data_IF_195172480749
#
_entry.id   IF_195172480749
#
_cell.length_a   1.000
_cell.length_b   1.000
_cell.length_c   1.000
_cell.angle_alpha   90.00
_cell.angle_beta   90.00
_cell.angle_gamma   90.00
#
_symmetry.space_group_name_H-M   'P 1'
#
loop_
_entity.id
_entity.type
_entity.pdbx_description
1 polymer ?
#
# COMPACT_ATOMS: atom_id res chain seq x y z
N UNK A 1 43.05 19.04 -1.16
CA UNK A 1 43.20 18.02 -0.33
C UNK A 1 41.35 17.45 0.03
N UNK A 2 41.40 16.73 -0.41
CA UNK A 2 39.53 15.91 -0.95
C UNK A 2 39.05 15.45 0.70
N UNK A 3 37.51 15.60 0.78
CA UNK A 3 36.91 14.93 1.39
C UNK A 3 35.72 14.58 0.59
N UNK A 4 35.48 13.98 0.04
CA UNK A 4 34.19 13.33 -0.71
C UNK A 4 33.49 12.98 0.93
N UNK A 5 32.44 13.27 1.40
CA UNK A 5 31.65 12.18 2.03
C UNK A 5 30.80 11.39 1.13
N UNK A 6 30.94 10.70 0.71
CA UNK A 6 30.19 9.42 0.54
C UNK A 6 28.54 9.57 1.09
N UNK A 7 27.31 10.16 0.83
CA UNK A 7 26.59 9.46 1.19
C UNK A 7 26.02 8.32 1.06
N UNK A 8 26.14 7.61 2.23
CA UNK A 8 25.71 6.33 2.09
C UNK A 8 24.32 6.09 1.65
N UNK A 9 24.27 5.75 0.58
CA UNK A 9 23.32 5.05 -0.09
C UNK A 9 22.28 4.33 0.82
N UNK A 10 21.11 5.61 1.44
CA UNK A 10 20.31 4.17 2.08
C UNK A 10 19.38 3.10 0.93
N UNK A 11 19.36 1.96 0.47
CA UNK A 11 18.64 1.14 -0.40
C UNK A 11 17.42 1.25 0.97
N UNK A 12 16.17 1.76 0.31
CA UNK A 12 15.08 1.50 0.50
C UNK A 12 14.09 3.01 0.79
N UNK A 13 14.81 4.61 0.18
CA UNK A 13 14.01 5.24 0.02
C UNK A 13 13.08 5.45 -0.89
N UNK A 14 12.05 5.41 -0.64
CA UNK A 14 10.77 5.79 -1.91
C UNK A 14 10.12 7.08 -1.53
N UNK A 15 10.42 8.27 -2.68
CA UNK A 15 9.90 9.09 -2.63
C UNK A 15 8.36 8.75 -2.63
N UNK A 16 6.94 9.55 -1.65
CA UNK A 16 5.61 8.84 -1.60
C UNK A 16 4.89 10.19 -1.64
N UNK A 17 4.05 9.44 -3.12
CA UNK A 17 3.33 11.18 -3.88
C UNK A 17 1.77 10.40 -3.89
N UNK A 18 0.64 11.61 -4.23
CA UNK A 18 -0.59 10.90 -4.55
C UNK A 18 -0.72 10.25 -5.51
N UNK A 19 -1.45 9.20 -5.81
CA UNK A 19 -1.43 8.10 -6.39
C UNK A 19 -2.61 9.23 -8.19
N UNK A 20 -1.72 8.50 -9.21
CA UNK A 20 -2.88 9.29 -10.81
C UNK A 20 -3.22 8.61 -11.37
N UNK A 21 -3.79 9.04 -12.44
CA UNK A 21 -4.74 8.15 -13.36
C UNK A 21 -3.66 7.31 -14.49
N UNK A 22 -2.26 8.22 -14.75
CA UNK A 22 -0.74 7.04 -14.98
C UNK A 22 -0.42 6.23 -14.43
N UNK A 23 -0.77 5.73 -12.69
CA UNK A 23 -0.32 4.64 -12.28
C UNK A 23 -0.76 3.40 -12.08
N UNK A 24 -2.17 3.62 -12.47
CA UNK A 24 -3.40 2.22 -13.00
C UNK A 24 -2.30 1.11 -14.05
N UNK A 25 -1.49 1.43 -14.97
CA UNK A 25 -0.95 0.07 -15.27
C UNK A 25 0.28 -0.70 -14.46
N UNK A 26 0.68 -0.03 -13.81
CA UNK A 26 1.85 -0.36 -12.99
C UNK A 26 1.69 -0.86 -11.30
N UNK A 27 0.39 0.00 -10.97
CA UNK A 27 -0.78 -0.59 -9.75
C UNK A 27 -0.99 -2.24 -10.14
N UNK A 28 -1.67 -2.65 -11.39
CA UNK A 28 -2.37 -3.66 -12.10
C UNK A 28 -0.63 -5.06 -12.52
N UNK A 29 -0.49 -4.57 -12.35
CA UNK A 29 1.64 -4.78 -12.80
C UNK A 29 1.62 -5.66 -11.62
N UNK A 30 2.38 -4.77 -10.31
CA UNK A 30 2.78 -5.33 -9.22
C UNK A 30 1.40 -5.91 -8.65
N UNK A 31 0.23 -5.89 -8.57
CA UNK A 31 -0.47 -6.62 -8.39
C UNK A 31 -0.69 -7.77 -8.74
N UNK A 32 -0.62 -8.13 -9.96
CA UNK A 32 -0.75 -9.09 -10.31
C UNK A 32 0.84 -10.49 -10.16
N UNK A 33 1.77 -9.60 -9.81
CA UNK A 33 3.19 -10.27 -9.53
C UNK A 33 2.74 -10.48 -8.37
N UNK A 34 2.07 -9.80 -7.48
CA UNK A 34 1.55 -10.35 -6.11
C UNK A 34 0.48 -11.23 -5.77
N UNK A 35 -0.26 -11.30 -6.96
CA UNK A 35 -1.62 -11.86 -6.54
C UNK A 35 -2.16 -12.89 -8.37
N UNK A 36 -1.33 -14.14 -7.96
CA UNK A 36 -1.87 -14.94 -9.32
C UNK A 36 -3.53 -15.33 -9.75
N UNK A 37 -3.50 -15.42 -10.08
CA UNK A 37 -3.65 -15.32 -11.74
C UNK A 37 -4.00 -13.75 -12.22
N UNK A 38 -5.48 -12.97 -12.01
CA UNK A 38 -5.89 -11.94 -12.13
C UNK A 38 -6.83 -11.45 -11.38
N UNK A 39 -6.22 -10.37 -10.30
CA UNK A 39 -7.16 -10.10 -9.25
C UNK A 39 -7.96 -8.81 -9.76
N UNK A 40 -7.55 -7.82 -10.58
CA UNK A 40 -8.42 -6.88 -11.45
C UNK A 40 -7.83 -6.81 -12.68
N UNK A 41 -8.60 -6.24 -13.37
CA UNK A 41 -7.61 -5.46 -14.74
C UNK A 41 -7.75 -3.87 -14.83
N UNK A 42 -7.00 -3.15 -15.66
CA UNK A 42 -6.92 -1.41 -15.59
C UNK A 42 -8.02 -1.04 -15.46
N UNK A 43 -9.10 -1.66 -16.30
CA UNK A 43 -10.41 -0.82 -16.75
C UNK A 43 -11.16 -1.00 -15.45
N UNK A 44 -11.30 -2.12 -15.16
CA UNK A 44 -12.21 -2.76 -13.64
C UNK A 44 -11.99 -1.43 -12.62
N UNK A 45 -10.45 -1.67 -12.48
CA UNK A 45 -9.59 -0.83 -11.33
C UNK A 45 -10.42 0.87 -11.55
N UNK A 46 -9.89 1.32 -12.95
CA UNK A 46 -10.52 2.60 -13.32
C UNK A 46 -11.93 3.03 -12.79
N UNK A 47 -13.08 1.88 -13.37
CA UNK A 47 -14.33 1.52 -13.31
C UNK A 47 -14.67 1.95 -11.66
N UNK A 48 -13.85 1.05 -11.09
CA UNK A 48 -14.27 0.86 -9.11
C UNK A 48 -14.27 2.08 -8.42
N UNK A 49 -12.87 3.11 -8.77
CA UNK A 49 -12.40 3.59 -8.37
C UNK A 49 -13.08 4.96 -8.79
N UNK A 50 -14.01 5.22 -10.00
CA UNK A 50 -14.87 6.00 -10.35
C UNK A 50 -16.21 6.30 -10.03
N UNK A 51 -17.14 5.08 -9.72
CA UNK A 51 -17.59 4.96 -9.36
C UNK A 51 -17.98 4.27 -7.33
N UNK A 52 -17.21 4.78 -6.97
CA UNK A 52 -16.48 4.98 -5.39
C UNK A 52 -17.29 5.83 -5.30
N UNK A 53 -18.33 5.62 -3.79
CA UNK A 53 -19.12 6.93 -3.37
C UNK A 53 -18.29 7.71 -2.66
N UNK A 54 -18.12 9.16 -3.29
CA UNK A 54 -17.86 9.74 -2.57
C UNK A 54 -17.91 9.94 -1.20
N UNK A 55 -18.85 9.71 -0.64
CA UNK A 55 -18.95 9.45 0.65
C UNK A 55 -18.52 9.36 1.73
N UNK A 56 -17.45 7.98 0.75
CA UNK A 56 -16.54 7.61 1.55
C UNK A 56 -15.11 7.60 1.56
N UNK A 57 -14.42 7.95 2.47
CA UNK A 57 -12.78 7.69 2.20
C UNK A 57 -12.53 6.89 1.57
N UNK A 58 -11.56 7.73 0.52
CA UNK A 58 -10.57 6.79 -0.55
C UNK A 58 -9.24 7.49 -0.81
N UNK A 59 -8.26 6.67 -0.81
CA UNK A 59 -6.64 7.25 -0.59
C UNK A 59 -6.00 6.29 -1.34
N UNK A 60 -5.18 6.54 -2.24
CA UNK A 60 -4.27 5.90 -3.09
C UNK A 60 -2.63 6.57 -3.21
N UNK A 61 -1.86 6.20 -2.76
CA UNK A 61 -0.23 6.28 -2.83
C UNK A 61 0.77 6.17 -3.69
N UNK A 62 1.47 6.17 -3.89
CA UNK A 62 2.51 5.63 -5.01
C UNK A 62 3.86 5.87 -4.51
N UNK A 63 4.63 4.85 -4.26
CA UNK A 63 6.34 4.80 -4.00
C UNK A 63 6.64 4.81 -5.17
N UNK A 64 8.01 5.87 -5.37
CA UNK A 64 8.94 5.89 -6.33
C UNK A 64 9.88 5.91 -5.65
N UNK A 65 10.80 4.91 -7.15
CA UNK A 65 12.56 5.15 -6.22
C UNK A 65 12.90 6.24 -7.09
N UNK A 66 13.69 7.53 -6.05
CA UNK A 66 14.05 8.63 -6.50
C UNK A 66 15.15 8.32 -7.78
N UNK A 67 15.92 7.28 -7.75
CA UNK A 67 16.73 7.36 -8.75
C UNK A 67 16.11 6.83 -10.11
N UNK A 68 15.07 6.07 -10.44
CA UNK A 68 14.79 6.00 -11.79
C UNK A 68 13.49 6.29 -11.87
N UNK A 69 12.99 6.88 -10.99
CA UNK A 69 11.74 7.33 -11.01
C UNK A 69 10.60 6.49 -11.24
N UNK A 70 10.88 5.21 -10.81
CA UNK A 70 10.04 4.31 -11.24
C UNK A 70 8.90 4.06 -9.94
N UNK A 71 8.04 3.56 -10.34
CA UNK A 71 6.67 3.09 -9.12
C UNK A 71 7.13 2.05 -9.52
N UNK A 72 7.68 1.82 -7.62
CA UNK A 72 7.56 0.48 -7.20
C UNK A 72 7.04 -0.29 -6.17
N UNK A 73 6.01 0.35 -5.23
CA UNK A 73 5.01 0.43 -4.56
C UNK A 73 3.41 1.33 -4.67
N UNK A 74 2.62 0.38 -3.94
CA UNK A 74 1.31 1.11 -3.92
C UNK A 74 0.67 1.10 -2.60
N UNK A 75 0.11 2.22 -1.40
CA UNK A 75 -0.58 1.44 -0.69
C UNK A 75 -2.24 2.24 -1.04
N UNK A 76 -3.12 2.16 -0.32
CA UNK A 76 -4.56 2.15 -0.74
C UNK A 76 -4.74 1.97 1.35
N UNK A 77 -5.85 3.64 1.28
CA UNK A 77 -6.84 3.43 2.80
C UNK A 77 -7.53 3.45 2.07
N UNK A 78 -9.14 3.10 2.43
CA UNK A 78 -10.52 3.35 1.92
C UNK A 78 -11.75 2.65 3.10
N UNK A 79 -12.25 3.43 3.62
CA UNK A 79 -13.61 2.72 4.66
C UNK A 79 -14.35 1.67 3.48
N UNK A 80 -14.27 0.50 4.41
CA UNK A 80 -15.35 -0.17 3.81
C UNK A 80 -16.22 -0.37 3.79
N UNK A 81 -17.61 -0.11 2.48
CA UNK A 81 -18.86 0.43 1.95
C UNK A 81 -19.58 -0.71 2.33
N UNK A 82 -19.50 -1.70 2.46
CA UNK A 82 -20.27 -2.71 3.51
C UNK A 82 -20.36 -2.97 4.56
N UNK A 83 -19.52 -2.54 5.33
CA UNK A 83 -19.41 -2.38 6.83
C UNK A 83 -18.91 -0.87 7.49
N UNK A 84 -19.62 -0.10 6.86
CA UNK A 84 -19.40 1.73 6.77
C UNK A 84 -19.25 1.88 8.36
N UNK A 85 -18.35 2.13 8.73
CA UNK A 85 -17.80 3.09 10.11
C UNK A 85 -17.00 4.11 9.66
N UNK A 86 -17.07 5.33 10.49
CA UNK A 86 -16.64 6.57 9.84
C UNK A 86 -14.84 5.91 10.95
N UNK A 87 -14.70 5.36 11.21
CA UNK A 87 -13.58 5.40 12.26
C UNK A 87 -12.93 3.87 11.51
N UNK A 88 -13.47 3.50 10.80
CA UNK A 88 -13.01 1.81 10.26
C UNK A 88 -12.57 1.87 8.76
N UNK A 89 -11.19 1.27 8.54
CA UNK A 89 -10.70 1.18 7.61
C UNK A 89 -10.06 -0.01 7.20
N UNK A 90 -10.24 -0.06 5.85
CA UNK A 90 -8.99 -1.31 5.17
C UNK A 90 -8.25 -0.68 4.70
N UNK A 91 -7.37 -1.11 4.47
CA UNK A 91 -5.56 -0.99 4.13
C UNK A 91 -4.63 -1.90 3.10
N UNK A 92 -4.47 -1.90 2.13
CA UNK A 92 -3.59 -2.53 1.57
C UNK A 92 -2.04 -1.97 1.07
N UNK A 93 -0.96 -2.69 1.21
CA UNK A 93 0.30 -2.37 0.58
C UNK A 93 0.97 -3.08 -0.14
N UNK A 94 1.10 -2.38 -1.36
CA UNK A 94 1.62 -3.35 -2.33
C UNK A 94 3.10 -3.30 -2.46
N UNK A 95 4.47 -4.17 -2.47
CA UNK A 95 5.38 -3.85 -2.99
C UNK A 95 6.07 -4.58 -4.07
N UNK A 96 6.56 -4.20 -5.05
CA UNK A 96 7.06 -4.97 -6.22
C UNK A 96 8.15 -5.84 -5.68
N UNK A 97 8.07 -7.46 -6.08
CA UNK A 97 8.74 -8.32 -5.49
C UNK A 97 10.37 -7.88 -5.59
N UNK A 98 11.16 -7.22 -6.16
CA UNK A 98 12.11 -7.42 -6.41
C UNK A 98 12.93 -6.06 -5.36
N UNK A 99 11.91 -5.22 -4.94
CA UNK A 99 11.86 -4.12 -4.26
C UNK A 99 11.63 -4.23 -2.41
N UNK A 100 11.14 -5.76 -2.51
CA UNK A 100 10.29 -6.32 -0.73
C UNK A 100 11.96 -6.29 -0.09
N UNK A 101 11.81 -5.90 1.13
CA UNK A 101 12.95 -6.43 1.98
C UNK A 101 14.03 -5.39 2.39
N UNK A 102 13.30 -4.01 1.50
CA UNK A 102 14.47 -2.82 1.35
C UNK A 102 13.54 -1.65 2.37
N UNK A 103 13.08 -2.17 3.24
CA UNK A 103 12.37 -0.87 4.22
C UNK A 103 10.99 -0.11 3.04
N UNK A 104 10.77 -0.03 1.91
CA UNK A 104 10.02 0.17 0.80
C UNK A 104 8.34 0.13 1.39
N UNK A 105 8.34 -1.38 2.10
CA UNK A 105 6.89 -1.63 2.31
C UNK A 105 6.86 -0.84 3.56
N UNK A 106 8.00 -0.49 4.54
CA UNK A 106 7.31 0.51 5.88
C UNK A 106 7.56 1.78 5.57
N UNK A 107 7.58 2.18 4.38
CA UNK A 107 7.53 3.38 4.04
C UNK A 107 6.48 4.09 3.78
N UNK A 108 5.59 2.88 3.05
CA UNK A 108 4.46 2.91 2.80
C UNK A 108 3.25 2.98 3.48
N UNK A 109 3.58 2.04 4.46
CA UNK A 109 2.75 1.45 5.61
C UNK A 109 3.16 2.85 6.86
N UNK A 110 4.14 3.42 6.72
CA UNK A 110 3.72 4.66 7.96
C UNK A 110 3.15 5.85 6.85
N UNK A 111 3.21 6.19 5.96
CA UNK A 111 1.97 7.08 5.10
C UNK A 111 0.41 6.31 5.55
N UNK A 112 0.50 5.58 5.56
CA UNK A 112 -1.11 4.86 5.86
C UNK A 112 -1.46 4.87 7.18
N UNK A 113 -0.41 5.03 8.37
CA UNK A 113 -0.72 5.63 9.44
C UNK A 113 -0.91 6.72 10.13
N UNK A 114 0.26 7.37 9.66
CA UNK A 114 0.14 9.06 9.49
C UNK A 114 -1.05 9.32 9.20
N UNK A 115 -2.00 8.83 7.99
CA UNK A 115 -3.31 9.08 7.38
C UNK A 115 -4.19 8.81 8.34
N UNK A 116 -4.07 7.50 8.76
CA UNK A 116 -5.38 6.93 9.95
C UNK A 116 -5.18 7.41 11.11
N UNK A 117 -4.15 7.70 11.45
CA UNK A 117 -4.22 8.72 13.36
C UNK A 117 -4.74 10.09 12.96
N UNK A 118 -4.33 10.67 11.88
CA UNK A 118 -5.32 11.90 11.33
C UNK A 118 -6.53 11.63 11.45
N UNK A 119 -7.15 10.74 11.07
CA UNK A 119 -8.61 10.59 11.23
C UNK A 119 -9.45 9.67 12.04
N UNK A 120 -8.17 9.45 13.78
CA UNK A 120 -8.50 8.73 14.51
C UNK A 120 -8.96 7.42 14.49
N UNK A 121 -8.85 6.35 13.48
CA UNK A 121 -9.20 5.15 13.13
C UNK A 121 -9.35 4.44 14.46
N UNK A 122 -9.76 3.48 14.51
CA UNK A 122 -10.06 2.71 15.75
C UNK A 122 -10.02 0.94 15.40
N UNK A 123 -9.81 0.87 14.37
CA UNK A 123 -10.07 -0.64 13.45
C UNK A 123 -9.82 -0.25 12.05
N UNK A 124 -8.16 -1.17 11.86
CA UNK A 124 -8.17 -1.30 10.27
C UNK A 124 -7.95 -2.62 9.82
N UNK A 125 -8.14 -3.05 9.05
CA UNK A 125 -8.01 -4.34 8.34
C UNK A 125 -7.23 -4.46 6.63
N UNK A 126 -6.98 -5.50 6.19
CA UNK A 126 -5.70 -5.53 5.45
C UNK A 126 -5.72 -6.76 5.23
N UNK A 127 -5.57 -6.99 3.55
CA UNK A 127 -5.58 -8.34 3.06
C UNK A 127 -4.06 -8.48 3.10
N UNK A 128 -3.38 -9.32 3.99
CA UNK A 128 -2.46 -9.88 3.76
C UNK A 128 -2.43 -11.71 3.87
N UNK A 129 -2.51 -12.21 2.29
CA UNK A 129 -2.81 -13.89 1.82
C UNK A 129 -2.02 -14.43 2.85
N UNK A 130 -2.64 -15.55 3.63
CA UNK A 130 -1.87 -16.30 4.48
C UNK A 130 -0.65 -16.97 3.92
N UNK A 131 -0.77 -17.25 2.42
CA UNK A 131 0.14 -17.54 1.66
C UNK A 131 1.68 -17.26 1.40
N UNK A 132 1.54 -15.66 1.76
CA UNK A 132 2.53 -15.00 1.55
C UNK A 132 2.72 -14.76 3.29
N UNK A 133 2.78 -15.51 4.22
CA UNK A 133 3.44 -15.77 5.55
C UNK A 133 4.74 -14.67 6.04
N UNK A 134 4.99 -14.18 4.86
CA UNK A 134 5.98 -12.77 5.08
C UNK A 134 5.37 -11.45 5.26
N UNK A 135 4.16 -11.26 4.78
CA UNK A 135 3.54 -10.08 4.87
C UNK A 135 2.52 -10.35 6.10
N UNK A 136 2.18 -11.46 6.67
CA UNK A 136 1.33 -11.61 7.80
C UNK A 136 2.34 -11.32 9.09
N UNK A 137 3.52 -12.53 9.15
CA UNK A 137 4.30 -11.77 10.06
C UNK A 137 4.61 -10.47 10.52
N UNK A 138 4.99 -9.62 9.02
CA UNK A 138 5.37 -7.98 9.19
C UNK A 138 4.49 -7.28 9.90
N UNK A 139 3.16 -7.64 9.12
CA UNK A 139 1.93 -7.16 9.92
C UNK A 139 1.77 -7.02 12.08
N UNK A 140 1.95 -8.35 12.34
CA UNK A 140 1.38 -8.51 13.60
C UNK A 140 3.06 -8.18 14.10
N UNK A 141 4.16 -8.19 13.94
CA UNK A 141 4.98 -7.32 14.53
C UNK A 141 4.48 -5.63 14.69
N UNK A 142 3.55 -5.29 13.66
CA UNK A 142 3.20 -3.93 13.95
C UNK A 142 1.67 -3.15 14.88
N UNK A 143 1.38 -4.71 15.23
CA UNK A 143 0.50 -4.48 16.06
C UNK A 143 -1.13 -4.76 15.46
N UNK A 144 -1.27 -4.91 14.53
CA UNK A 144 -2.29 -5.83 13.38
C UNK A 144 -2.16 -6.82 13.70
N UNK A 145 -3.48 -7.21 14.87
CA UNK A 145 -4.11 -8.23 14.82
C UNK A 145 -4.66 -9.19 14.02
N UNK A 146 -4.18 -10.98 14.04
CA UNK A 146 -5.07 -11.28 12.66
C UNK A 146 -6.81 -11.50 13.04
N UNK A 147 -7.91 -11.28 12.64
CA UNK A 147 -9.14 -11.61 12.56
C UNK A 147 -9.46 -12.85 12.13
N UNK A 148 -9.47 -13.98 12.90
CA UNK A 148 -10.13 -14.59 11.94
C UNK A 148 -11.43 -15.10 11.30
N UNK A 149 -11.40 -14.91 10.20
CA UNK A 149 -12.72 -14.60 9.66
C UNK A 149 -13.59 -16.40 9.86
N UNK A 150 -14.76 -15.31 11.11
CA UNK A 150 -15.80 -16.70 11.28
C UNK A 150 -16.05 -17.28 10.22
N UNK A 151 -16.69 -18.73 10.34
CA UNK A 151 -17.38 -19.57 9.13
C UNK A 151 -18.42 -18.77 8.38
#
# INVERSE_FOLDING_TARGET
>A
MATSTKEKERPGQVEIRLFEPKDYPRMIEIGNLLYAPHRWTEDEARYDDEHFDKKYFFRRWAGEDPRSREVVAFAELHHMPWTYHPQKFWMEVLVHPEWQRRGVGQAMYDQVVAELDAKGAIVVRSSARESMGHSVRWLEKRGVRREGGGP
#
